data_IF_312984912175
#
_entry.id   IF_312984912175
#
_cell.length_a   1.000
_cell.length_b   1.000
_cell.length_c   1.000
_cell.angle_alpha   90.00
_cell.angle_beta   90.00
_cell.angle_gamma   90.00
#
_symmetry.space_group_name_H-M   'P 1'
#
loop_
_entity.id
_entity.type
_entity.pdbx_description
1 polymer ?
#
# COMPACT_ATOMS: atom_id res chain seq x y z
N UNK A 1 8.92 -15.60 7.07
CA UNK A 1 7.13 -15.96 7.53
C UNK A 1 6.86 -17.24 6.69
N UNK A 2 6.57 -18.04 7.80
CA UNK A 2 6.85 -19.92 7.67
C UNK A 2 5.09 -20.20 7.11
N UNK A 3 4.66 -19.63 6.22
CA UNK A 3 3.16 -19.94 5.94
C UNK A 3 3.55 -20.37 4.98
N UNK A 4 2.56 -21.14 4.44
CA UNK A 4 1.81 -21.88 2.98
C UNK A 4 0.57 -21.09 2.20
N UNK A 5 0.26 -21.55 1.09
CA UNK A 5 -0.02 -20.57 -0.05
C UNK A 5 -1.50 -20.05 0.46
N UNK A 6 -2.29 -20.76 1.37
CA UNK A 6 -3.22 -20.31 1.64
C UNK A 6 -3.92 -19.28 2.36
N UNK A 7 -2.23 -19.40 3.98
CA UNK A 7 -2.14 -18.63 4.72
C UNK A 7 -1.72 -17.20 4.15
N UNK A 8 -0.61 -17.50 3.12
CA UNK A 8 -0.53 -16.61 2.65
C UNK A 8 -0.94 -15.62 1.86
N UNK A 9 -1.69 -16.20 1.32
CA UNK A 9 -3.36 -15.18 0.62
C UNK A 9 -3.72 -14.37 1.76
N UNK A 10 -3.90 -14.43 3.10
CA UNK A 10 -4.74 -14.20 4.21
C UNK A 10 -4.03 -12.98 5.06
N UNK A 11 -2.54 -13.23 5.61
CA UNK A 11 -1.84 -12.77 6.27
C UNK A 11 -1.79 -11.97 6.70
N UNK A 12 -1.79 -11.30 5.12
CA UNK A 12 -1.37 -9.74 4.99
C UNK A 12 -2.57 -8.54 5.27
N UNK A 13 -3.97 -9.19 4.56
CA UNK A 13 -4.93 -8.49 4.64
C UNK A 13 -5.72 -8.37 6.24
N UNK A 14 -5.49 -9.68 7.10
CA UNK A 14 -5.97 -10.16 8.38
C UNK A 14 -4.82 -8.88 9.15
N UNK A 15 -3.46 -9.18 9.37
CA UNK A 15 -3.01 -8.18 9.73
C UNK A 15 -2.88 -6.31 9.83
N UNK A 16 -3.21 -5.94 8.47
CA UNK A 16 -3.74 -4.85 8.16
C UNK A 16 -5.24 -4.14 9.06
N UNK A 17 -5.95 -5.33 8.71
CA UNK A 17 -7.47 -5.35 9.19
C UNK A 17 -7.50 -5.37 10.79
N UNK A 18 -6.93 -5.42 11.30
CA UNK A 18 -6.73 -6.07 12.75
C UNK A 18 -5.82 -5.35 13.25
N UNK A 19 -5.10 -3.73 12.93
CA UNK A 19 -4.57 -2.86 13.50
C UNK A 19 -2.80 -3.15 13.23
N UNK A 20 -2.51 -4.16 12.71
CA UNK A 20 -1.09 -4.60 12.59
C UNK A 20 -0.55 -4.42 10.94
N UNK A 21 -0.81 -3.06 10.54
CA UNK A 21 -0.50 -3.10 9.37
C UNK A 21 0.70 -3.07 9.16
N UNK A 22 1.34 -2.05 9.98
CA UNK A 22 3.27 -2.08 10.22
C UNK A 22 3.67 -3.36 10.08
N UNK A 23 3.47 -4.35 10.72
CA UNK A 23 3.65 -5.32 10.76
C UNK A 23 4.03 -6.83 8.82
N UNK A 24 2.45 -5.55 8.68
CA UNK A 24 2.53 -6.60 7.58
C UNK A 24 3.21 -6.12 6.55
N UNK A 25 3.65 -4.52 6.55
CA UNK A 25 4.81 -3.99 5.74
C UNK A 25 6.05 -3.93 6.10
N UNK A 26 6.38 -4.73 7.62
CA UNK A 26 7.75 -5.36 7.89
C UNK A 26 7.92 -6.90 7.09
N UNK A 27 6.60 -7.80 6.79
CA UNK A 27 6.42 -9.04 6.56
C UNK A 27 6.96 -9.02 4.87
N UNK A 28 6.41 -8.01 4.40
CA UNK A 28 6.44 -7.77 2.66
C UNK A 28 8.49 -7.37 2.33
N UNK A 29 8.65 -6.56 3.41
CA UNK A 29 9.84 -5.52 3.15
C UNK A 29 11.09 -6.42 3.57
N UNK A 30 11.05 -7.52 4.36
CA UNK A 30 11.96 -8.86 4.69
C UNK A 30 12.83 -9.62 4.00
N UNK A 31 14.01 -9.38 4.11
CA UNK A 31 14.86 -9.90 3.09
C UNK A 31 15.28 -11.25 3.52
N UNK A 32 14.79 -12.04 5.07
CA UNK A 32 15.39 -13.14 5.10
C UNK A 32 14.31 -14.18 4.89
N UNK A 33 14.94 -15.38 4.79
CA UNK A 33 14.61 -16.71 4.73
C UNK A 33 13.29 -16.85 5.47
N UNK A 34 11.96 -17.41 5.49
CA UNK A 34 11.58 -17.23 4.01
C UNK A 34 10.73 -16.11 4.21
N UNK A 35 10.84 -15.36 2.86
CA UNK A 35 9.91 -13.98 2.46
C UNK A 35 10.41 -13.88 1.20
N UNK A 36 9.57 -13.06 0.19
CA UNK A 36 9.67 -12.47 -1.17
C UNK A 36 11.10 -11.66 -1.12
N UNK A 37 11.73 -11.12 -0.81
CA UNK A 37 12.52 -9.93 -0.71
C UNK A 37 13.98 -11.28 -0.52
N UNK A 38 13.54 -12.40 -0.04
CA UNK A 38 14.54 -13.65 -0.01
C UNK A 38 14.82 -14.26 -1.54
N UNK A 39 13.18 -14.35 -1.89
CA UNK A 39 13.15 -14.98 -3.46
C UNK A 39 14.21 -13.78 -4.34
N UNK A 40 13.86 -12.92 -4.49
CA UNK A 40 14.42 -11.51 -5.28
C UNK A 40 15.65 -11.50 -4.91
N UNK A 41 16.38 -11.47 -3.77
CA UNK A 41 17.68 -11.28 -3.20
C UNK A 41 18.39 -12.81 -3.12
N UNK A 42 17.74 -13.93 -3.30
CA UNK A 42 18.63 -15.23 -3.24
C UNK A 42 19.77 -15.49 -3.61
N UNK A 43 21.00 -15.99 -2.95
CA UNK A 43 22.22 -16.10 -2.80
C UNK A 43 22.56 -16.61 -3.95
N UNK A 44 21.65 -17.59 -4.29
CA UNK A 44 22.30 -18.87 -5.40
C UNK A 44 21.33 -18.26 -6.97
N UNK A 45 20.04 -17.82 -6.96
CA UNK A 45 19.60 -17.50 -8.13
C UNK A 45 18.31 -15.81 -8.40
N UNK A 46 18.39 -15.41 -8.30
CA UNK A 46 17.64 -14.31 -8.23
C UNK A 46 16.02 -14.28 -9.02
N UNK A 47 15.08 -14.36 -8.25
CA UNK A 47 13.50 -14.65 -8.86
C UNK A 47 13.11 -13.19 -9.61
N UNK A 48 12.52 -13.42 -10.51
CA UNK A 48 11.89 -12.63 -11.54
C UNK A 48 10.40 -12.76 -11.56
N UNK A 49 9.96 -13.95 -11.20
CA UNK A 49 8.65 -14.15 -10.73
C UNK A 49 8.87 -15.15 -9.49
N UNK A 50 7.20 -15.26 -9.21
CA UNK A 50 7.28 -16.13 -7.52
C UNK A 50 7.22 -17.82 -7.90
N UNK A 51 8.18 -18.32 -7.17
CA UNK A 51 8.32 -19.23 -6.90
C UNK A 51 6.96 -20.29 -6.36
N UNK A 52 7.28 -21.20 -6.40
CA UNK A 52 6.59 -22.52 -5.56
C UNK A 52 6.80 -22.71 -4.21
N UNK A 53 8.20 -22.85 -4.28
CA UNK A 53 8.63 -22.88 -2.40
C UNK A 53 9.20 -21.74 -2.61
N UNK A 54 9.51 -21.35 -1.20
CA UNK A 54 10.38 -20.48 -0.71
C UNK A 54 11.78 -20.72 -0.58
N UNK A 55 12.20 -21.80 -0.80
CA UNK A 55 13.40 -22.33 -0.91
C UNK A 55 14.12 -22.52 -2.30
N UNK A 56 13.29 -22.52 -3.46
CA UNK A 56 13.10 -23.47 -4.69
C UNK A 56 14.78 -23.75 -5.59
N UNK A 57 15.75 -23.22 -5.48
CA UNK A 57 16.86 -23.02 -5.57
C UNK A 57 17.79 -24.52 -5.11
N UNK A 58 17.38 -24.63 -3.72
CA UNK A 58 17.80 -25.43 -2.86
C UNK A 58 17.08 -27.00 -3.16
N UNK A 59 16.33 -26.93 -3.89
CA UNK A 59 15.53 -28.29 -3.76
C UNK A 59 15.48 -28.95 -5.36
N UNK A 60 15.54 -30.28 -4.99
CA UNK A 60 15.60 -31.01 -6.22
C UNK A 60 14.84 -30.78 -7.34
N UNK A 61 14.84 -31.31 -8.64
CA UNK A 61 13.78 -31.33 -9.89
C UNK A 61 12.49 -31.79 -9.43
N UNK A 62 12.05 -31.90 -8.74
CA UNK A 62 10.35 -32.13 -8.27
C UNK A 62 9.86 -31.19 -8.53
N UNK A 63 8.72 -31.13 -6.94
CA UNK A 63 7.83 -29.99 -7.46
C UNK A 63 8.76 -28.58 -6.48
N UNK A 64 8.94 -28.36 -7.89
CA UNK A 64 10.47 -27.44 -7.56
C UNK A 64 9.74 -25.65 -8.97
N UNK A 65 8.86 -25.41 -9.21
CA UNK A 65 8.36 -24.33 -10.07
C UNK A 65 9.11 -22.51 -9.90
N UNK A 66 10.16 -22.10 -10.58
CA UNK A 66 10.44 -20.85 -10.33
C UNK A 66 9.16 -19.98 -10.67
N UNK A 67 8.32 -20.42 -11.56
CA UNK A 67 6.40 -19.29 -11.87
C UNK A 67 5.55 -19.68 -11.63
N UNK A 68 5.11 -19.75 -10.35
CA UNK A 68 4.15 -20.28 -9.65
C UNK A 68 3.36 -18.85 -9.36
N UNK A 69 2.11 -18.68 -9.72
CA UNK A 69 1.26 -17.48 -9.30
C UNK A 69 0.91 -17.53 -8.15
N UNK A 70 0.96 -18.75 -7.24
CA UNK A 70 0.19 -18.82 -6.14
C UNK A 70 0.37 -18.10 -4.75
N UNK A 71 1.54 -18.06 -4.72
CA UNK A 71 2.19 -16.88 -3.95
C UNK A 71 2.23 -15.19 -4.25
N UNK A 72 1.35 -15.43 -5.33
CA UNK A 72 1.17 -13.44 -6.00
C UNK A 72 -0.07 -13.17 -5.21
N UNK A 73 -0.64 -13.48 -4.21
CA UNK A 73 -1.77 -12.88 -3.62
C UNK A 73 -1.46 -11.59 -2.81
N UNK A 74 -0.26 -11.59 -2.51
CA UNK A 74 0.49 -10.21 -2.28
C UNK A 74 0.37 -9.18 -2.99
N UNK A 75 -0.15 -9.05 -4.21
CA UNK A 75 -0.33 -8.17 -5.03
C UNK A 75 -1.51 -7.43 -5.05
N UNK A 76 -2.70 -8.54 -4.69
CA UNK A 76 -3.82 -7.91 -4.17
C UNK A 76 -3.87 -7.22 -2.81
N UNK A 77 -2.98 -7.57 -1.80
CA UNK A 77 -2.72 -6.56 -0.86
C UNK A 77 -2.39 -5.02 -0.93
N UNK A 78 -1.65 -5.09 -1.93
CA UNK A 78 -1.33 -3.41 -2.39
C UNK A 78 -2.10 -2.72 -2.67
N UNK A 79 -3.23 -3.64 -3.85
CA UNK A 79 -3.99 -2.16 -4.09
C UNK A 79 -5.35 -2.82 -3.31
N UNK A 80 -5.68 -3.21 -2.77
CA UNK A 80 -6.70 -3.40 -1.77
C UNK A 80 -6.49 -3.16 0.15
N UNK A 81 -5.17 -2.54 0.19
CA UNK A 81 -4.93 -2.47 1.45
C UNK A 81 -3.92 -1.08 1.41
N UNK A 82 -2.97 -1.47 0.40
CA UNK A 82 -1.81 -0.01 0.97
C UNK A 82 -2.66 1.43 -0.08
N UNK A 83 -2.98 0.74 -1.37
CA UNK A 83 -3.96 2.00 -2.30
C UNK A 83 -5.26 1.91 -1.42
N UNK A 84 -5.81 0.81 -0.58
CA UNK A 84 -6.91 1.00 -0.56
C UNK A 84 -7.81 1.66 -1.58
N UNK A 85 -8.07 0.95 -2.80
CA UNK A 85 -8.64 1.87 -3.97
C UNK A 85 -10.28 0.17 -3.58
N UNK A 86 -11.15 0.92 -3.29
CA UNK A 86 -12.57 -0.23 -3.57
C UNK A 86 -12.87 0.64 -4.42
N UNK A 87 -13.60 -0.45 -5.52
CA UNK A 87 -14.65 -0.35 -6.59
C UNK A 87 -15.87 -1.02 -6.31
N UNK A 88 -16.23 -1.71 -5.49
CA UNK A 88 -17.42 -2.51 -5.14
C UNK A 88 -18.19 -1.39 -5.10
N UNK A 89 -18.59 0.06 -4.90
CA UNK A 89 -19.66 0.03 -5.17
C UNK A 89 -20.18 1.40 -6.26
N UNK A 90 -21.08 2.12 -6.49
CA UNK A 90 -20.97 3.24 -7.40
C UNK A 90 -19.72 4.63 -7.27
N UNK A 91 -19.54 4.55 -6.11
CA UNK A 91 -19.01 5.39 -5.41
C UNK A 91 -17.19 5.10 -5.37
N UNK A 92 -16.14 5.17 -5.89
CA UNK A 92 -14.78 4.90 -5.48
C UNK A 92 -14.50 5.14 -4.47
N UNK A 93 -14.07 4.52 -3.26
CA UNK A 93 -13.99 4.54 -1.99
C UNK A 93 -12.40 4.47 -2.31
N UNK A 94 -11.48 5.54 -1.21
CA UNK A 94 -9.82 5.52 -1.23
C UNK A 94 -9.21 5.77 -0.27
N UNK A 95 -8.75 4.97 0.42
CA UNK A 95 -8.22 4.88 1.67
C UNK A 95 -6.57 4.82 2.16
N UNK A 96 -5.81 5.20 1.29
CA UNK A 96 -4.13 4.72 1.78
C UNK A 96 -3.77 4.03 3.06
N UNK A 97 -3.63 2.81 3.10
CA UNK A 97 -2.61 3.04 4.44
C UNK A 97 -1.12 3.55 4.63
N UNK A 98 -0.70 3.97 5.44
CA UNK A 98 0.74 4.41 5.28
C UNK A 98 1.13 3.49 6.89
N UNK A 99 2.50 3.59 6.90
CA UNK A 99 3.21 3.12 8.12
C UNK A 99 2.71 3.98 9.23
N UNK A 100 2.64 3.88 10.23
CA UNK A 100 2.79 4.54 11.42
C UNK A 100 4.38 5.37 11.71
N UNK A 101 4.32 6.26 12.50
CA UNK A 101 5.69 7.20 12.55
C UNK A 101 6.86 6.44 13.00
N UNK A 102 6.94 5.51 13.69
CA UNK A 102 7.77 4.59 13.84
C UNK A 102 8.42 3.82 12.95
N UNK A 103 7.29 3.45 11.96
CA UNK A 103 7.62 2.58 10.72
C UNK A 103 7.44 3.66 9.14
N UNK A 104 7.73 4.62 9.50
CA UNK A 104 7.84 5.43 8.54
C UNK A 104 9.05 5.52 7.14
N UNK A 105 10.41 4.72 7.95
CA UNK A 105 11.42 4.05 7.35
C UNK A 105 10.98 3.09 6.14
N UNK A 106 10.29 2.02 6.36
CA UNK A 106 9.57 1.06 5.67
C UNK A 106 8.74 1.99 4.48
N UNK A 107 7.70 2.08 4.40
CA UNK A 107 7.23 2.91 3.32
C UNK A 107 6.56 4.57 3.60
N UNK A 108 7.66 4.91 3.08
CA UNK A 108 6.98 6.88 2.81
C UNK A 108 6.31 7.20 2.16
N UNK A 109 6.30 6.88 0.77
CA UNK A 109 5.54 6.84 -0.59
C UNK A 109 4.80 5.65 -0.75
N UNK A 110 3.77 6.15 -1.56
CA UNK A 110 2.93 5.16 -2.26
C UNK A 110 2.56 5.82 -4.05
N UNK A 111 2.60 5.03 -4.74
CA UNK A 111 2.11 5.56 -6.00
C UNK A 111 1.52 4.31 -6.85
N UNK A 112 0.42 4.33 -7.31
CA UNK A 112 -0.54 3.50 -7.37
C UNK A 112 -1.38 3.57 -8.73
N UNK A 113 -1.80 3.29 -9.50
CA UNK A 113 -2.83 3.39 -10.92
C UNK A 113 -3.22 2.32 -10.85
N UNK A 114 -4.83 2.21 -11.13
CA UNK A 114 -5.64 1.53 -11.27
C UNK A 114 -6.63 1.70 -12.55
N UNK A 115 -6.59 0.87 -13.49
CA UNK A 115 -7.50 1.02 -14.52
C UNK A 115 -8.97 0.48 -14.05
N UNK A 116 -10.02 0.76 -14.26
CA UNK A 116 -11.46 1.21 -14.06
C UNK A 116 -12.41 1.27 -15.77
N UNK A 117 -13.43 0.65 -14.94
CA UNK A 117 -14.33 0.97 -16.21
C UNK A 117 -15.01 2.44 -16.10
N UNK A 118 -14.51 3.23 -15.48
CA UNK A 118 -14.73 4.70 -15.45
C UNK A 118 -13.47 5.68 -16.25
N UNK A 119 -12.33 4.99 -16.08
CA UNK A 119 -11.12 5.35 -16.63
C UNK A 119 -10.09 5.09 -15.48
N UNK A 120 -8.88 6.24 -15.12
CA UNK A 120 -7.37 6.08 -14.41
C UNK A 120 -7.99 6.38 -13.01
N UNK A 121 -8.14 5.88 -12.18
CA UNK A 121 -7.64 6.58 -10.92
C UNK A 121 -6.23 6.53 -10.53
N UNK A 122 -5.65 7.09 -10.02
CA UNK A 122 -4.19 7.21 -9.28
C UNK A 122 -4.63 7.64 -7.43
N UNK A 123 -3.65 7.10 -7.34
CA UNK A 123 -3.51 7.46 -6.06
C UNK A 123 -1.97 7.52 -5.51
N UNK A 124 -1.52 8.20 -4.78
CA UNK A 124 -0.37 8.91 -4.25
C UNK A 124 -0.23 9.56 -3.03
N UNK A 125 1.01 8.88 -1.75
CA UNK A 125 0.84 9.78 -0.88
C UNK A 125 2.75 9.83 -1.01
N UNK A 126 3.05 11.07 -0.30
CA UNK A 126 3.81 11.38 -0.23
C UNK A 126 4.75 12.16 1.58
N UNK A 127 5.24 11.18 1.99
CA UNK A 127 5.65 11.85 3.71
C UNK A 127 7.18 12.64 3.58
N UNK A 128 6.78 14.17 3.51
CA UNK A 128 8.20 14.49 3.85
C UNK A 128 9.54 13.79 4.22
N UNK A 129 10.25 13.23 3.73
CA UNK A 129 11.45 12.48 4.65
C UNK A 129 12.67 13.26 5.17
N UNK A 130 12.40 14.41 4.67
CA UNK A 130 13.16 15.35 5.10
C UNK A 130 12.49 16.46 6.71
N UNK A 131 11.15 16.23 6.66
CA UNK A 131 10.31 16.70 7.41
C UNK A 131 10.38 18.06 7.83
N UNK A 132 10.81 19.00 6.44
CA UNK A 132 10.35 19.98 6.31
C UNK A 132 9.03 20.99 6.68
N UNK A 133 7.98 19.82 6.34
CA UNK A 133 6.98 20.53 6.97
C UNK A 133 6.50 18.94 8.10
N UNK A 134 6.60 19.23 9.46
CA UNK A 134 6.56 18.02 10.51
C UNK A 134 5.17 17.52 10.07
N UNK A 135 5.19 16.54 10.30
CA UNK A 135 3.94 15.74 10.52
C UNK A 135 2.98 15.77 9.53
N UNK A 136 3.70 16.25 7.95
CA UNK A 136 2.40 16.02 7.35
C UNK A 136 2.65 14.97 6.23
N UNK A 137 1.70 14.92 5.83
CA UNK A 137 1.28 14.10 4.10
C UNK A 137 0.49 15.02 3.37
N UNK A 138 1.44 14.78 1.93
CA UNK A 138 0.88 15.23 0.29
C UNK A 138 -0.06 13.63 0.01
N UNK A 139 -1.16 13.63 0.38
CA UNK A 139 -2.14 12.83 -0.86
C UNK A 139 -2.13 13.28 -1.96
N UNK A 140 -2.09 12.41 -3.04
CA UNK A 140 -2.90 13.41 -4.54
C UNK A 140 -3.75 12.53 -4.88
N UNK A 141 -4.60 12.38 -5.56
CA UNK A 141 -5.85 11.45 -6.33
C UNK A 141 -6.08 11.73 -7.12
N UNK A 142 -6.32 10.93 -8.70
CA UNK A 142 -7.08 11.42 -9.37
C UNK A 142 -7.98 10.67 -9.87
N UNK A 143 -9.32 11.41 -10.02
CA UNK A 143 -10.64 10.60 -9.77
C UNK A 143 -10.99 10.74 -11.84
N UNK A 144 -11.30 9.65 -12.68
CA UNK A 144 -11.69 10.30 -13.89
C UNK A 144 -12.95 10.70 -13.83
N UNK A 145 -13.03 11.43 -15.34
CA UNK A 145 -14.79 12.43 -15.37
C UNK A 145 -15.73 11.50 -15.42
N UNK A 146 -16.71 11.74 -14.67
CA UNK A 146 -17.98 11.02 -14.54
C UNK A 146 -18.17 9.91 -13.52
N UNK A 147 -16.80 9.70 -12.46
CA UNK A 147 -16.81 8.98 -11.10
C UNK A 147 -17.10 9.85 -10.20
N UNK A 148 -17.43 9.51 -8.97
CA UNK A 148 -17.53 10.29 -7.95
C UNK A 148 -16.53 9.49 -6.66
N UNK A 149 -15.60 10.03 -6.38
CA UNK A 149 -14.95 9.63 -4.75
C UNK A 149 -14.91 9.85 -3.61
N UNK A 150 -14.74 8.88 -2.55
CA UNK A 150 -14.77 9.64 -1.66
C UNK A 150 -13.01 8.90 -0.80
N UNK A 151 -12.79 9.80 -0.14
CA UNK A 151 -11.17 9.95 0.15
C UNK A 151 -11.38 9.68 1.60
N UNK A 152 -10.60 8.70 2.10
CA UNK A 152 -10.36 8.42 3.81
C UNK A 152 -9.28 8.22 3.85
N UNK A 153 -8.71 9.26 5.05
CA UNK A 153 -7.13 9.11 5.49
C UNK A 153 -7.48 8.68 6.75
N UNK A 154 -7.03 8.10 7.37
CA UNK A 154 -6.54 7.48 8.82
C UNK A 154 -5.57 8.46 9.76
N UNK A 155 -6.11 9.07 10.68
CA UNK A 155 -5.24 10.09 11.49
C UNK A 155 -3.83 9.39 11.68
N UNK A 156 -3.01 9.60 11.15
CA UNK A 156 -1.52 9.31 11.60
C UNK A 156 -0.85 9.79 12.88
N UNK A 157 -1.53 11.15 12.95
CA UNK A 157 -0.89 11.75 14.05
C UNK A 157 -2.25 12.13 15.46
N UNK A 158 -2.16 12.54 16.70
CA UNK A 158 -2.55 12.63 17.18
C UNK A 158 -2.89 14.11 17.25
N UNK A 159 -4.44 13.82 16.50
CA UNK A 159 -4.86 15.35 16.27
C UNK A 159 -4.61 16.05 14.47
N UNK A 160 -4.21 14.40 14.16
CA UNK A 160 -3.69 14.28 12.36
C UNK A 160 -5.03 15.53 11.80
N UNK A 161 -5.33 16.96 11.14
CA UNK A 161 -6.22 16.88 10.47
C UNK A 161 -6.23 17.15 8.78
N UNK A 162 -6.98 17.31 8.07
CA UNK A 162 -6.88 17.83 6.55
C UNK A 162 -6.61 19.56 6.71
N UNK A 163 -5.30 20.13 6.12
CA UNK A 163 -4.83 21.22 5.76
C UNK A 163 -5.62 21.88 5.04
N UNK A 164 -5.27 21.40 3.83
CA UNK A 164 -5.62 22.18 2.67
C UNK A 164 -5.78 21.63 1.71
N UNK A 165 -6.82 21.14 0.75
CA UNK A 165 -7.78 20.25 -0.09
C UNK A 165 -7.84 21.64 -1.55
N UNK A 166 -6.96 20.97 -2.60
CA UNK A 166 -6.34 21.44 -3.93
C UNK A 166 -7.14 20.64 -5.12
N UNK A 167 -8.06 21.41 -6.05
CA UNK A 167 -8.42 20.86 -6.80
C UNK A 167 -7.56 21.37 -8.15
N UNK A 168 -7.06 20.64 -8.71
CA UNK A 168 -5.91 21.44 -10.47
C UNK A 168 -5.08 22.22 -9.64
N UNK A 169 -5.35 23.76 -9.84
CA UNK A 169 -4.31 24.15 -9.16
C UNK A 169 -5.11 25.45 -7.83
N UNK A 170 -5.98 25.12 -7.62
CA UNK A 170 -7.05 25.96 -6.87
C UNK A 170 -7.31 25.28 -5.67
N UNK A 171 -7.10 26.20 -4.88
CA UNK A 171 -7.65 25.80 -3.20
C UNK A 171 -8.99 25.91 -3.00
N UNK A 172 -9.43 24.67 -2.64
CA UNK A 172 -11.01 24.51 -2.55
C UNK A 172 -11.46 24.64 -0.98
N UNK A 173 -10.31 24.26 -0.26
CA UNK A 173 -10.48 24.65 1.07
C UNK A 173 -9.35 24.57 2.01
N UNK A 174 -9.58 25.33 3.09
CA UNK A 174 -8.20 25.16 3.61
C UNK A 174 -8.44 25.64 5.42
N UNK A 175 -8.27 24.58 6.45
CA UNK A 175 -8.61 25.23 7.95
C UNK A 175 -8.20 26.56 8.27
N UNK A 176 -7.05 27.42 7.78
CA UNK A 176 -7.30 28.54 8.17
C UNK A 176 -8.28 29.70 8.34
N UNK A 177 -9.44 28.96 6.97
CA UNK A 177 -10.18 30.01 6.39
C UNK A 177 -11.77 29.78 7.80
N UNK A 178 -11.39 28.49 8.45
CA UNK A 178 -12.74 28.31 9.36
C UNK A 178 -12.24 29.36 10.41
N UNK A 179 -11.00 29.99 10.97
CA UNK A 179 -10.60 30.35 11.94
C UNK A 179 -11.11 32.05 11.82
N UNK A 180 -11.76 32.51 10.94
CA UNK A 180 -12.14 33.87 10.64
C UNK A 180 -13.81 34.10 11.00
N UNK A 181 -14.08 32.97 11.10
CA UNK A 181 -15.60 32.69 11.14
C UNK A 181 -16.52 32.58 12.83
N UNK A 182 -15.51 32.52 13.50
CA UNK A 182 -16.06 32.55 14.97
C UNK A 182 -15.70 33.79 15.98
#
# INVERSE_FOLDING_TARGET
MPTGIVSTAQIYPILSDNGHHDLALELISSTTYPSYGYMFNNPYENATTTWELWNTPLTGPAMNSHNQAMYGSVGAWFYSHLADTDLSSNMITIRPRMASESKKHIMSKLKCQLSTLYGLVHVSYTRDERDTISNSILLRVTIPPNAQARVIFEPLFVGGQCKTLIEGNKVIWSSDFDTMNV
#
